data_IF_277975902557
#
_entry.id   IF_277975902557
#
_cell.length_a   1.000
_cell.length_b   1.000
_cell.length_c   1.000
_cell.angle_alpha   90.00
_cell.angle_beta   90.00
_cell.angle_gamma   90.00
#
_symmetry.space_group_name_H-M   'P 1'
#
loop_
_entity.id
_entity.type
_entity.pdbx_description
1 polymer ?
#
# COMPACT_ATOMS: atom_id res chain seq x y z
N UNK A 1 75.30 17.60 39.15
CA UNK A 1 75.88 16.44 38.70
C UNK A 1 74.78 15.90 37.41
N UNK A 2 74.63 16.65 36.59
CA UNK A 2 75.83 16.07 34.98
C UNK A 2 74.97 14.69 34.07
N UNK A 3 74.25 15.09 33.14
CA UNK A 3 74.26 14.64 32.21
C UNK A 3 74.89 13.56 31.60
N UNK A 4 74.95 12.45 30.97
CA UNK A 4 75.03 12.14 29.22
C UNK A 4 74.50 11.29 28.48
N UNK A 5 73.88 12.06 27.33
CA UNK A 5 74.52 11.46 25.92
C UNK A 5 73.97 10.17 25.45
N UNK A 6 72.89 10.16 24.37
CA UNK A 6 72.80 9.37 22.90
C UNK A 6 72.18 10.26 22.15
N UNK A 7 72.64 10.50 21.31
CA UNK A 7 72.28 10.62 19.82
C UNK A 7 70.95 11.14 19.18
N UNK A 8 71.05 11.27 17.65
CA UNK A 8 71.87 11.96 16.82
C UNK A 8 70.65 12.50 15.92
N UNK A 9 71.03 13.66 15.03
CA UNK A 9 70.71 13.95 14.19
C UNK A 9 70.61 13.31 12.71
N UNK A 10 68.78 13.76 12.23
CA UNK A 10 68.52 14.08 10.82
C UNK A 10 67.25 14.17 10.27
N UNK A 11 67.12 15.15 10.12
CA UNK A 11 67.07 15.93 8.95
C UNK A 11 66.13 15.10 7.82
N UNK A 12 65.01 15.53 7.16
CA UNK A 12 64.48 16.00 6.02
C UNK A 12 63.09 14.82 5.80
N UNK A 13 61.85 14.79 5.67
CA UNK A 13 61.44 14.55 3.95
C UNK A 13 59.87 15.14 4.24
N UNK A 14 59.73 16.26 3.05
CA UNK A 14 58.75 16.13 2.50
C UNK A 14 57.45 15.65 2.96
N UNK A 15 56.15 16.33 3.86
CA UNK A 15 54.97 15.69 3.67
C UNK A 15 54.06 16.68 2.82
N UNK A 16 53.85 15.83 1.22
CA UNK A 16 53.19 16.50 0.71
C UNK A 16 51.53 16.66 1.16
N UNK A 17 51.13 17.82 1.02
CA UNK A 17 49.70 18.18 1.47
C UNK A 17 48.44 17.36 0.50
N UNK A 18 47.90 16.63 1.67
CA UNK A 18 46.72 15.64 1.00
C UNK A 18 45.48 16.65 1.70
N UNK A 19 45.25 17.40 0.83
CA UNK A 19 43.30 17.62 1.83
C UNK A 19 42.64 16.24 1.39
N UNK A 20 42.40 16.23 2.80
CA UNK A 20 41.31 15.48 3.17
C UNK A 20 39.92 15.94 2.83
N UNK A 21 39.48 15.32 1.44
CA UNK A 21 38.08 15.52 1.12
C UNK A 21 37.30 14.76 1.87
N UNK A 22 37.18 15.54 3.38
CA UNK A 22 35.62 14.99 3.45
C UNK A 22 34.49 15.12 2.89
N UNK A 23 34.22 13.67 2.03
CA UNK A 23 33.15 13.54 1.34
C UNK A 23 32.06 13.35 2.49
N UNK A 24 31.46 14.53 2.60
CA UNK A 24 30.04 14.80 3.82
C UNK A 24 28.93 14.79 2.68
N UNK A 25 28.26 13.68 2.96
CA UNK A 25 26.63 13.65 2.81
C UNK A 25 26.85 12.83 1.44
N UNK A 26 26.25 11.45 2.14
CA UNK A 26 25.23 10.39 1.88
C UNK A 26 24.05 11.17 1.91
N UNK A 27 23.62 11.71 0.58
CA UNK A 27 22.12 12.47 0.52
C UNK A 27 22.02 10.52 0.24
N UNK A 28 20.75 10.33 0.47
CA UNK A 28 19.98 8.51 -0.11
C UNK A 28 19.40 9.90 -1.01
N UNK A 29 20.37 9.35 -2.16
CA UNK A 29 19.50 9.62 -3.89
C UNK A 29 18.02 9.09 -3.71
N UNK A 30 17.02 9.96 -3.58
CA UNK A 30 15.37 9.49 -3.74
C UNK A 30 15.29 8.42 -4.38
N UNK A 31 15.11 7.32 -4.70
CA UNK A 31 15.18 6.66 -5.75
C UNK A 31 13.50 7.27 -6.85
N UNK A 32 14.12 7.16 -7.94
CA UNK A 32 13.43 7.79 -8.79
C UNK A 32 12.34 6.83 -8.77
N UNK A 33 10.78 7.38 -9.35
CA UNK A 33 9.55 6.92 -9.81
C UNK A 33 10.06 5.04 -10.38
N UNK A 34 9.30 3.82 -10.37
CA UNK A 34 9.56 2.73 -11.33
C UNK A 34 9.42 3.19 -12.26
N UNK A 35 10.14 2.22 -13.09
CA UNK A 35 10.36 2.44 -14.55
C UNK A 35 8.40 2.33 -15.33
N UNK A 36 8.16 1.08 -14.71
CA UNK A 36 6.58 1.21 -15.10
C UNK A 36 5.28 2.63 -14.90
N UNK A 37 6.10 3.14 -13.86
CA UNK A 37 5.01 4.31 -13.49
C UNK A 37 5.76 5.38 -14.79
N UNK A 38 6.78 5.67 -15.18
CA UNK A 38 7.25 6.81 -16.14
C UNK A 38 6.35 5.97 -17.27
N UNK A 39 6.42 4.96 -17.54
CA UNK A 39 5.66 3.95 -18.81
C UNK A 39 4.25 5.03 -19.17
N UNK A 40 3.68 4.41 -17.92
CA UNK A 40 2.41 4.78 -17.43
C UNK A 40 1.77 6.40 -17.75
N UNK A 41 2.89 7.47 -17.30
CA UNK A 41 2.47 8.99 -16.86
C UNK A 41 3.13 9.35 -18.11
N UNK A 42 4.22 9.29 -18.71
CA UNK A 42 4.63 9.71 -19.84
C UNK A 42 4.93 9.20 -21.03
N UNK A 43 4.79 7.89 -21.22
CA UNK A 43 4.59 7.39 -23.11
C UNK A 43 3.57 7.12 -23.25
N UNK A 44 3.08 8.34 -24.18
CA UNK A 44 2.18 8.60 -24.84
C UNK A 44 2.20 6.87 -26.24
N UNK A 45 2.65 6.53 -26.43
CA UNK A 45 2.64 5.30 -27.42
C UNK A 45 2.46 3.87 -26.50
N UNK A 46 2.58 4.12 -25.19
CA UNK A 46 2.21 3.18 -24.44
C UNK A 46 0.80 2.77 -24.34
N UNK A 47 0.06 1.36 -24.29
CA UNK A 47 -1.33 0.79 -23.94
C UNK A 47 -1.58 1.18 -22.69
N UNK A 48 -0.59 1.43 -22.03
CA UNK A 48 -0.92 1.68 -20.12
C UNK A 48 -1.01 3.36 -20.21
N UNK A 49 -0.76 4.32 -21.09
CA UNK A 49 -0.54 5.52 -20.96
C UNK A 49 -2.04 6.17 -20.00
N UNK A 50 -1.77 6.90 -19.06
CA UNK A 50 -3.04 7.57 -18.58
C UNK A 50 -2.73 9.12 -19.10
N UNK A 51 -4.07 9.71 -19.51
CA UNK A 51 -3.82 11.34 -19.97
C UNK A 51 -4.27 12.12 -18.60
N UNK A 52 -3.45 12.59 -18.13
CA UNK A 52 -3.45 12.93 -16.68
C UNK A 52 -4.87 14.23 -16.82
N UNK A 53 -4.35 14.89 -17.57
CA UNK A 53 -5.06 16.41 -17.86
C UNK A 53 -6.55 16.01 -18.07
N UNK A 54 -6.87 15.28 -18.64
CA UNK A 54 -8.41 14.59 -19.04
C UNK A 54 -9.26 14.08 -17.81
N UNK A 55 -8.36 13.77 -16.87
CA UNK A 55 -9.03 13.34 -15.77
C UNK A 55 -9.40 14.28 -15.33
N UNK A 56 -9.67 15.41 -14.93
CA UNK A 56 -9.87 15.98 -13.57
C UNK A 56 -10.88 17.19 -14.26
N UNK A 57 -11.65 16.66 -15.38
CA UNK A 57 -13.00 17.68 -15.93
C UNK A 57 -14.36 17.18 -15.61
N UNK A 58 -14.94 15.76 -15.03
CA UNK A 58 -15.87 15.76 -14.57
C UNK A 58 -16.27 14.23 -13.75
N UNK A 59 -15.66 14.29 -12.44
CA UNK A 59 -15.46 13.44 -11.26
C UNK A 59 -16.76 12.90 -11.05
N UNK A 60 -17.72 13.26 -10.69
CA UNK A 60 -19.01 13.47 -10.34
C UNK A 60 -19.57 11.44 -10.86
N UNK A 61 -19.69 11.72 -12.22
CA UNK A 61 -20.30 10.46 -12.42
C UNK A 61 -19.30 9.55 -12.78
N UNK A 62 -17.63 9.36 -12.31
CA UNK A 62 -16.83 7.96 -12.11
C UNK A 62 -17.51 7.16 -11.33
N UNK A 63 -16.86 5.65 -11.80
CA UNK A 63 -17.47 5.01 -10.92
C UNK A 63 -16.27 5.00 -9.61
N UNK A 64 -16.66 4.54 -8.43
CA UNK A 64 -16.19 3.60 -7.48
C UNK A 64 -15.29 1.98 -7.78
N UNK A 65 -13.90 1.94 -8.37
CA UNK A 65 -13.51 0.97 -8.83
C UNK A 65 -13.50 -0.02 -7.12
N UNK A 66 -13.66 -1.10 -6.98
CA UNK A 66 -13.23 -2.29 -6.14
C UNK A 66 -12.51 -2.87 -7.09
N UNK A 67 -11.09 -2.96 -6.27
CA UNK A 67 -10.30 -4.10 -7.11
C UNK A 67 -10.06 -5.40 -5.73
N UNK A 68 -10.33 -6.40 -6.58
CA UNK A 68 -9.76 -7.89 -5.97
C UNK A 68 -9.03 -8.41 -6.75
N UNK A 69 -9.02 -10.16 -5.94
CA UNK A 69 -8.15 -10.77 -6.74
C UNK A 69 -8.28 -12.38 -6.10
N UNK A 70 -9.63 -12.40 -5.50
CA UNK A 70 -10.93 -13.58 -5.12
C UNK A 70 -12.92 -12.80 -5.90
N UNK A 71 -13.64 -13.43 -6.13
CA UNK A 71 -15.41 -13.45 -5.80
C UNK A 71 -15.34 -12.99 -4.60
N UNK A 72 -14.43 -13.68 -3.51
CA UNK A 72 -15.10 -13.59 -2.11
C UNK A 72 -14.45 -11.63 -1.90
N UNK A 73 -14.03 -11.54 -2.22
CA UNK A 73 -13.74 -9.64 -2.25
C UNK A 73 -14.95 -9.01 -2.69
N UNK A 74 -15.64 -9.67 -3.28
CA UNK A 74 -17.35 -9.24 -3.77
C UNK A 74 -17.94 -8.51 -2.22
N UNK A 75 -17.66 -9.27 -1.02
CA UNK A 75 -18.10 -8.67 0.52
C UNK A 75 -17.83 -7.51 0.58
N UNK A 76 -16.63 -6.64 -0.03
CA UNK A 76 -16.29 -5.13 0.25
C UNK A 76 -17.23 -4.59 -0.12
N UNK A 77 -17.89 -5.08 -1.63
CA UNK A 77 -18.82 -4.36 -2.61
C UNK A 77 -20.06 -4.37 -1.74
N UNK A 78 -20.68 -5.33 -1.19
CA UNK A 78 -21.54 -5.46 -0.69
C UNK A 78 -21.76 -5.06 0.97
N UNK A 79 -20.72 -4.52 1.71
CA UNK A 79 -20.41 -3.87 2.92
C UNK A 79 -20.78 -2.23 2.16
N UNK A 80 -20.08 -2.24 1.45
CA UNK A 80 -20.50 -0.40 0.49
C UNK A 80 -21.60 0.03 0.32
N UNK A 81 -22.51 -1.21 -0.33
CA UNK A 81 -23.93 -1.23 -0.71
C UNK A 81 -24.95 -0.96 0.43
N UNK A 82 -24.29 -1.83 1.00
CA UNK A 82 -25.14 -1.64 2.66
C UNK A 82 -24.62 -0.15 4.00
N UNK A 83 -23.64 0.31 3.24
CA UNK A 83 -22.87 1.10 5.19
C UNK A 83 -23.92 2.49 4.65
N UNK A 84 -24.76 2.80 6.02
CA UNK A 84 -25.58 3.69 6.39
C UNK A 84 -24.58 4.53 8.16
N UNK A 85 -23.75 5.03 7.45
CA UNK A 85 -22.72 5.35 9.13
C UNK A 85 -22.56 6.85 8.80
N UNK A 86 -23.31 7.62 7.79
CA UNK A 86 -22.79 8.85 8.10
C UNK A 86 -23.94 9.96 7.08
N UNK A 87 -24.24 10.75 7.39
CA UNK A 87 -25.50 11.58 7.25
C UNK A 87 -24.76 12.48 5.80
N UNK A 88 -25.53 11.87 4.65
CA UNK A 88 -24.70 12.26 2.99
C UNK A 88 -25.75 13.29 3.23
N UNK A 89 -26.00 14.16 3.52
CA UNK A 89 -26.21 15.88 3.05
C UNK A 89 -24.85 16.70 3.85
N UNK A 90 -24.33 16.19 5.75
CA UNK A 90 -23.72 16.95 6.47
C UNK A 90 -22.36 16.14 6.34
N UNK A 91 -22.24 15.30 5.78
CA UNK A 91 -20.79 14.06 5.70
C UNK A 91 -20.00 13.77 7.36
N UNK A 92 -20.82 13.90 8.28
CA UNK A 92 -20.88 13.85 9.64
C UNK A 92 -21.29 11.76 10.06
N UNK A 93 -20.21 11.72 10.62
CA UNK A 93 -20.70 9.95 11.54
C UNK A 93 -21.81 10.33 12.22
N UNK A 94 -22.71 9.16 12.23
CA UNK A 94 -24.01 8.83 12.25
C UNK A 94 -25.45 8.59 11.26
N UNK A 95 -25.91 7.02 10.92
CA UNK A 95 -26.63 7.01 9.64
C UNK A 95 -28.06 8.34 9.93
N UNK A 96 -28.17 8.24 8.44
CA UNK A 96 -29.44 8.95 8.22
C UNK A 96 -30.63 8.40 7.49
N UNK A 97 -30.42 7.01 7.69
CA UNK A 97 -31.59 5.73 6.65
C UNK A 97 -31.23 5.81 5.02
N UNK A 98 -30.32 6.32 5.03
CA UNK A 98 -29.70 6.83 3.35
C UNK A 98 -28.40 5.92 3.40
N UNK A 99 -28.38 4.49 2.41
CA UNK A 99 -26.86 3.97 2.04
C UNK A 99 -25.80 5.15 1.53
N UNK A 100 -24.85 5.12 2.76
CA UNK A 100 -23.64 6.55 2.27
C UNK A 100 -23.66 6.63 0.84
N UNK A 101 -23.11 5.38 -0.29
CA UNK A 101 -22.88 5.35 -1.33
C UNK A 101 -24.38 4.78 -2.52
N UNK A 102 -25.44 5.53 -2.02
CA UNK A 102 -26.55 5.82 -2.88
C UNK A 102 -26.43 6.34 -4.04
N UNK A 103 -26.54 6.10 -5.01
CA UNK A 103 -26.32 6.93 -6.29
C UNK A 103 -25.17 6.69 -6.62
N UNK A 104 -24.04 5.84 -6.35
CA UNK A 104 -22.84 5.60 -6.72
C UNK A 104 -23.14 4.47 -7.42
N UNK A 105 -22.13 4.86 -8.72
CA UNK A 105 -21.96 3.52 -9.90
C UNK A 105 -20.45 3.25 -9.02
N UNK A 106 -20.62 1.34 -9.07
CA UNK A 106 -19.43 0.42 -7.93
C UNK A 106 -19.00 -0.30 -9.52
N UNK A 107 -17.71 -0.46 -9.43
CA UNK A 107 -17.41 -0.92 -10.63
C UNK A 107 -16.12 -2.06 -9.82
N UNK A 108 -16.45 -3.71 -9.88
CA UNK A 108 -15.77 -4.11 -9.61
C UNK A 108 -15.07 -5.16 -10.17
N UNK A 109 -13.58 -4.94 -10.11
CA UNK A 109 -12.56 -5.71 -11.40
C UNK A 109 -12.07 -6.74 -9.76
N UNK A 110 -12.11 -8.42 -10.45
CA UNK A 110 -11.46 -9.29 -10.15
C UNK A 110 -10.64 -9.70 -10.99
N UNK A 111 -9.40 -9.92 -10.74
CA UNK A 111 -8.38 -10.23 -11.18
C UNK A 111 -7.94 -11.48 -10.52
N UNK A 112 -8.38 -12.91 -10.68
CA UNK A 112 -7.53 -13.98 -10.12
C UNK A 112 -6.12 -13.83 -10.79
N UNK A 113 -5.63 -14.25 -9.50
CA UNK A 113 -3.94 -13.49 -9.29
C UNK A 113 -3.48 -14.61 -10.87
N UNK A 114 -2.56 -14.03 -11.50
CA UNK A 114 -1.62 -14.70 -12.27
C UNK A 114 -0.79 -15.78 -11.52
N UNK A 115 -0.41 -16.85 -11.72
CA UNK A 115 0.54 -17.77 -11.01
C UNK A 115 2.26 -16.63 -11.13
N UNK A 116 2.15 -15.77 -9.57
CA UNK A 116 2.91 -15.21 -9.15
C UNK A 116 3.32 -13.77 -10.04
N UNK A 117 2.39 -12.61 -9.92
CA UNK A 117 2.37 -11.91 -10.62
C UNK A 117 3.30 -10.71 -10.48
N UNK A 118 4.71 -10.40 -10.92
CA UNK A 118 5.28 -9.34 -10.89
C UNK A 118 4.71 -8.28 -10.01
N UNK A 119 5.29 -7.45 -9.58
CA UNK A 119 5.71 -6.09 -8.97
C UNK A 119 4.81 -5.21 -9.92
N UNK A 120 5.43 -5.03 -11.12
CA UNK A 120 4.97 -4.17 -11.96
C UNK A 120 3.49 -4.74 -12.74
N UNK A 121 3.55 -6.03 -13.08
CA UNK A 121 2.47 -6.55 -13.78
C UNK A 121 0.75 -6.38 -12.72
N UNK A 122 1.24 -6.25 -11.08
CA UNK A 122 0.48 -5.51 -10.66
C UNK A 122 0.27 -4.07 -10.68
N UNK A 123 0.74 -2.93 -10.90
CA UNK A 123 0.91 -1.62 -11.18
C UNK A 123 0.20 -2.05 -12.41
N UNK A 124 0.44 -2.19 -13.40
CA UNK A 124 -0.54 -2.16 -14.99
C UNK A 124 -1.99 -2.62 -14.54
N UNK A 125 -1.55 -3.62 -13.98
CA UNK A 125 -3.56 -3.76 -14.12
C UNK A 125 -4.05 -3.28 -13.12
N UNK A 126 -3.92 -2.65 -11.70
CA UNK A 126 -4.98 -1.67 -11.13
C UNK A 126 -4.77 -0.26 -11.92
N UNK A 127 -3.73 -0.26 -12.45
CA UNK A 127 -3.65 1.43 -12.83
C UNK A 127 -4.64 1.51 -14.01
N UNK A 128 -4.76 0.01 -15.00
CA UNK A 128 -5.78 0.07 -16.08
C UNK A 128 -7.42 0.92 -15.16
N UNK A 129 -7.91 0.58 -14.15
CA UNK A 129 -8.64 1.36 -13.76
C UNK A 129 -8.88 3.24 -13.81
N UNK A 130 -7.83 3.89 -14.21
CA UNK A 130 -7.25 5.07 -13.97
C UNK A 130 -7.43 5.42 -15.42
N UNK A 131 -7.83 4.62 -16.45
CA UNK A 131 -8.05 4.81 -18.27
C UNK A 131 -9.40 4.45 -18.53
N UNK A 132 -9.78 5.31 -19.98
CA UNK A 132 -10.84 4.37 -20.32
C UNK A 132 -10.36 3.47 -21.18
N UNK A 133 -11.10 2.76 -20.84
CA UNK A 133 -10.97 1.05 -21.24
C UNK A 133 -12.79 0.84 -22.23
N UNK A 134 -12.33 1.17 -23.42
CA UNK A 134 -13.59 0.55 -24.31
C UNK A 134 -14.51 1.53 -23.94
N UNK A 135 -15.53 1.15 -23.58
CA UNK A 135 -16.58 1.70 -22.40
C UNK A 135 -17.14 1.96 -21.40
N UNK A 136 -15.77 1.64 -20.57
CA UNK A 136 -15.13 1.75 -19.11
C UNK A 136 -14.94 3.10 -18.94
N UNK A 137 -15.26 3.80 -18.13
CA UNK A 137 -14.87 4.84 -17.27
C UNK A 137 -13.36 5.20 -16.71
N UNK A 138 -12.83 6.03 -16.41
CA UNK A 138 -11.91 5.50 -15.22
C UNK A 138 -12.75 6.10 -14.12
N UNK A 139 -11.91 5.26 -13.02
CA UNK A 139 -12.29 5.00 -11.32
C UNK A 139 -12.25 6.69 -10.95
N UNK A 140 -13.03 7.48 -10.12
CA UNK A 140 -12.98 8.28 -9.19
C UNK A 140 -12.21 7.97 -8.13
N UNK A 141 -12.50 6.91 -7.50
CA UNK A 141 -11.52 6.08 -6.27
C UNK A 141 -11.45 4.89 -6.16
N UNK A 142 -10.60 4.46 -5.74
CA UNK A 142 -10.10 2.61 -5.77
C UNK A 142 -9.72 2.68 -4.31
N UNK A 143 -11.21 1.28 -3.95
CA UNK A 143 -10.78 0.15 -2.74
C UNK A 143 -10.01 -0.94 -3.12
N UNK A 144 -9.41 -1.32 -2.70
CA UNK A 144 -8.12 -2.31 -2.94
C UNK A 144 -8.72 -3.40 -1.85
N UNK A 145 -9.73 -4.24 -2.38
CA UNK A 145 -9.98 -5.77 -1.65
C UNK A 145 -9.10 -6.34 -0.69
N UNK A 146 -8.46 -7.33 -1.99
CA UNK A 146 -7.48 -8.47 -2.17
C UNK A 146 -6.49 -8.59 -1.06
N UNK A 147 -6.27 -9.46 -0.61
CA UNK A 147 -5.02 -9.50 0.71
C UNK A 147 -3.97 -9.77 -0.90
N UNK A 148 -3.35 -10.26 -1.48
CA UNK A 148 -2.10 -10.34 -2.20
C UNK A 148 -2.23 -9.01 -3.07
N UNK A 149 -2.83 -7.91 -2.65
CA UNK A 149 -1.71 -6.26 -3.15
C UNK A 149 -1.35 -5.92 -1.95
N UNK A 150 0.36 -6.17 -2.17
CA UNK A 150 1.00 -5.89 -1.26
C UNK A 150 1.22 -4.11 -1.04
N UNK A 151 1.47 -4.21 0.03
CA UNK A 151 1.57 -2.67 0.93
C UNK A 151 2.76 -2.14 0.16
N UNK A 152 3.80 -2.85 -0.88
CA UNK A 152 4.67 -2.10 -1.66
C UNK A 152 4.11 -1.46 -2.72
N UNK A 153 3.17 -2.14 -3.52
CA UNK A 153 2.81 -2.35 -4.74
C UNK A 153 1.33 -1.72 -4.42
N UNK A 154 0.43 -0.99 -3.02
CA UNK A 154 -0.54 -0.13 -3.03
C UNK A 154 0.21 1.12 -2.87
N UNK A 155 1.39 1.36 -2.11
CA UNK A 155 2.24 2.56 -2.25
C UNK A 155 3.26 2.74 -3.36
N UNK A 156 2.98 2.08 -4.47
CA UNK A 156 3.60 2.20 -5.73
C UNK A 156 2.05 3.23 -6.09
N UNK A 157 1.68 2.51 -6.40
CA UNK A 157 -0.32 3.21 -6.84
C UNK A 157 -0.88 4.17 -6.49
N UNK A 158 -0.17 4.66 -4.84
CA UNK A 158 -0.98 6.12 -4.50
C UNK A 158 0.38 7.26 -4.72
N UNK A 159 1.77 6.40 -4.81
CA UNK A 159 2.80 7.33 -5.65
C UNK A 159 2.47 7.44 -7.61
N UNK A 160 1.69 6.80 -8.04
CA UNK A 160 1.27 6.86 -9.52
C UNK A 160 0.19 7.65 -9.73
N UNK A 161 -0.71 8.19 -8.51
CA UNK A 161 -2.01 8.55 -8.34
C UNK A 161 -1.00 10.18 -8.22
N UNK A 162 -0.36 10.05 -7.10
CA UNK A 162 -0.02 11.70 -6.48
C UNK A 162 1.22 12.18 -7.66
N UNK A 163 2.10 11.21 -8.71
CA UNK A 163 2.47 12.22 -9.66
C UNK A 163 1.90 12.63 -11.08
N UNK A 164 0.96 11.63 -11.03
CA UNK A 164 0.00 11.81 -12.11
C UNK A 164 -1.52 12.94 -11.99
N UNK A 165 -1.28 13.30 -10.92
CA UNK A 165 -2.13 14.07 -9.71
C UNK A 165 -3.57 14.02 -10.36
N UNK A 166 -3.76 12.61 -10.18
CA UNK A 166 -5.11 11.85 -10.89
C UNK A 166 -6.38 12.52 -9.50
N UNK A 167 -5.70 12.70 -8.75
CA UNK A 167 -6.75 12.97 -7.31
C UNK A 167 -7.85 11.94 -7.38
N UNK A 168 -7.09 10.95 -7.59
CA UNK A 168 -7.94 9.44 -6.80
C UNK A 168 -8.15 9.09 -5.73
N UNK A 169 -8.89 9.08 -4.80
CA UNK A 169 -9.06 8.70 -3.62
C UNK A 169 -8.86 6.95 -3.43
N UNK A 170 -7.60 6.75 -2.71
CA UNK A 170 -7.58 5.01 -2.49
C UNK A 170 -7.19 4.77 -0.92
N UNK A 171 -7.76 3.45 -1.04
CA UNK A 171 -8.19 2.54 0.41
C UNK A 171 -7.68 1.70 0.64
N UNK A 172 -6.94 0.94 0.67
CA UNK A 172 -6.39 -0.57 1.56
C UNK A 172 -7.56 -1.02 2.38
N UNK A 173 -8.15 -2.51 2.06
CA UNK A 173 -9.07 -2.67 2.93
C UNK A 173 -7.86 -3.18 4.35
N UNK A 174 -6.70 -4.03 4.04
CA UNK A 174 -5.86 -4.62 4.57
C UNK A 174 -5.46 -3.39 5.60
N UNK A 175 -4.65 -2.54 4.99
CA UNK A 175 -4.29 -1.62 5.45
C UNK A 175 -5.10 -0.70 6.50
N UNK A 176 -6.53 -0.39 6.15
CA UNK A 176 -7.63 0.26 7.07
C UNK A 176 -8.24 -0.92 8.26
N UNK A 177 -7.89 -1.68 8.05
CA UNK A 177 -8.80 -3.22 9.25
C UNK A 177 -6.78 -3.15 10.07
N UNK A 178 -5.57 -2.72 9.69
CA UNK A 178 -4.45 -3.10 10.74
C UNK A 178 -4.74 -1.56 11.46
N UNK A 179 -4.72 -0.81 10.95
CA UNK A 179 -5.02 0.95 11.43
C UNK A 179 -6.23 1.15 12.65
N UNK A 180 -7.32 0.22 12.30
CA UNK A 180 -8.68 0.41 13.10
C UNK A 180 -7.92 -0.84 14.28
N UNK A 181 -7.12 -2.21 13.94
CA UNK A 181 -6.56 -2.63 15.17
C UNK A 181 -5.74 -2.17 16.02
N UNK A 182 -4.87 -1.47 15.82
CA UNK A 182 -3.59 -0.36 16.50
C UNK A 182 -4.43 0.60 17.20
N UNK A 183 -5.46 1.43 16.47
CA UNK A 183 -6.51 2.57 17.33
C UNK A 183 -6.91 1.91 18.13
N UNK A 184 -7.45 0.66 17.97
CA UNK A 184 -8.50 0.24 19.40
C UNK A 184 -7.42 -0.31 20.72
N UNK A 185 -6.10 -1.00 19.77
CA UNK A 185 -4.83 -0.92 20.87
C UNK A 185 -4.63 -0.25 21.92
N UNK A 186 -4.18 0.71 20.76
CA UNK A 186 -3.86 2.56 21.77
C UNK A 186 -4.83 2.86 21.79
N UNK A 187 -6.15 3.14 21.76
CA UNK A 187 -7.23 3.75 22.46
C UNK A 187 -8.21 2.90 24.19
N UNK A 188 -7.57 1.58 24.33
CA UNK A 188 -8.01 0.67 25.35
C UNK A 188 -7.18 0.09 26.10
N UNK A 189 -4.81 -0.01 25.86
CA UNK A 189 -3.96 -0.63 26.17
C UNK A 189 -3.15 0.45 26.44
N UNK A 190 -3.67 1.54 26.56
CA UNK A 190 -2.16 2.94 26.89
C UNK A 190 -1.74 2.49 28.39
N UNK A 191 -2.25 2.05 29.09
CA UNK A 191 -2.22 1.92 30.65
C UNK A 191 -0.77 1.20 31.22
N UNK A 192 -0.89 0.33 30.51
CA UNK A 192 0.03 -0.70 31.11
C UNK A 192 1.24 -1.64 30.19
N UNK A 193 2.20 -1.52 30.75
CA UNK A 193 3.31 -2.64 30.75
C UNK A 193 3.04 -4.02 29.81
N UNK A 194 1.66 -4.06 29.18
CA UNK A 194 1.02 -4.88 28.67
C UNK A 194 1.39 -5.37 27.56
N UNK A 195 2.54 -6.65 26.94
CA UNK A 195 2.13 -6.83 25.70
C UNK A 195 1.09 -7.26 24.80
N UNK A 196 -0.07 -6.64 24.01
CA UNK A 196 -0.89 -7.26 23.51
C UNK A 196 -0.52 -7.93 22.54
N UNK A 197 -1.64 -8.93 22.58
CA UNK A 197 -0.85 -10.26 20.90
C UNK A 197 -2.52 -10.34 19.35
N UNK A 198 -1.99 -9.80 18.35
CA UNK A 198 -2.87 -9.36 18.07
C UNK A 198 -2.80 -10.85 17.06
N UNK A 199 -3.98 -11.86 16.81
CA UNK A 199 -4.55 -12.70 15.96
C UNK A 199 -4.54 -12.52 15.05
N UNK A 200 -4.50 -12.59 13.92
CA UNK A 200 -4.96 -12.50 12.76
C UNK A 200 -4.87 -14.29 11.71
N UNK A 201 -6.26 -13.83 11.05
CA UNK A 201 -6.60 -15.26 10.19
C UNK A 201 -7.02 -14.45 9.03
N UNK A 202 -6.13 -15.20 7.97
CA UNK A 202 -5.97 -14.97 6.11
C UNK A 202 -5.52 -16.06 5.64
N UNK A 203 -5.39 -15.75 4.56
CA UNK A 203 -4.78 -16.88 3.17
C UNK A 203 -3.24 -16.91 3.91
N UNK A 204 -3.07 -18.33 3.01
CA UNK A 204 -1.23 -18.26 2.98
C UNK A 204 -0.50 -17.63 2.30
N UNK A 205 -1.02 -16.96 1.38
CA UNK A 205 -1.15 -15.83 -0.29
C UNK A 205 -0.24 -14.50 0.63
N UNK A 206 -1.40 -14.29 1.56
CA UNK A 206 -1.38 -13.07 2.25
C UNK A 206 0.00 -13.08 3.36
N UNK A 207 0.03 -14.37 4.15
CA UNK A 207 1.22 -14.30 4.72
C UNK A 207 2.76 -14.40 4.29
N UNK A 208 2.51 -15.15 3.10
CA UNK A 208 3.78 -15.28 2.17
C UNK A 208 4.08 -13.92 1.62
N UNK A 209 3.51 -13.29 1.80
CA UNK A 209 3.71 -11.78 0.81
C UNK A 209 3.57 -10.67 2.08
N UNK A 210 4.00 -10.88 3.26
CA UNK A 210 4.96 -10.19 4.19
C UNK A 210 3.05 -9.04 4.57
N UNK A 211 2.25 -9.26 4.42
CA UNK A 211 0.84 -8.51 4.13
C UNK A 211 0.66 -7.71 5.91
N UNK A 212 0.87 -8.60 6.82
CA UNK A 212 1.07 -8.34 7.94
C UNK A 212 2.21 -7.63 9.08
N UNK A 213 3.03 -7.88 8.28
CA UNK A 213 4.71 -6.68 9.24
C UNK A 213 4.15 -5.62 9.42
N UNK A 214 3.41 -4.67 8.70
CA UNK A 214 3.08 -3.63 9.62
C UNK A 214 2.57 -3.75 11.09
N UNK A 215 2.10 -4.59 11.63
CA UNK A 215 1.50 -5.38 12.90
C UNK A 215 2.59 -5.25 13.94
N UNK A 216 4.07 -5.54 13.58
CA UNK A 216 4.72 -6.42 13.53
C UNK A 216 5.75 -5.06 14.78
N UNK A 217 5.48 -3.76 14.42
CA UNK A 217 6.31 -2.34 14.37
C UNK A 217 5.45 -2.27 16.37
N UNK A 218 4.15 -2.57 16.31
CA UNK A 218 4.08 -2.26 17.82
C UNK A 218 3.02 -3.80 18.97
N UNK A 219 3.51 -4.83 17.88
CA UNK A 219 2.29 -5.58 18.59
C UNK A 219 3.62 -7.05 18.17
N UNK A 220 3.47 -7.85 19.20
CA UNK A 220 3.58 -9.30 18.84
C UNK A 220 2.45 -9.75 18.08
N UNK A 221 2.63 -9.94 16.68
CA UNK A 221 1.79 -10.97 15.86
C UNK A 221 2.29 -12.63 16.37
N UNK A 222 1.37 -13.57 15.84
CA UNK A 222 1.55 -14.57 16.13
C UNK A 222 0.57 -15.37 14.89
N UNK A 223 1.34 -16.01 13.84
CA UNK A 223 0.99 -16.88 12.99
C UNK A 223 0.87 -18.23 13.27
N UNK A 224 -0.66 -18.30 13.04
CA UNK A 224 -1.22 -20.15 12.75
C UNK A 224 -1.55 -20.47 11.55
N UNK A 225 -0.92 -21.17 11.18
CA UNK A 225 -1.29 -21.71 9.66
C UNK A 225 -2.41 -22.48 10.04
N UNK A 226 -3.95 -22.60 9.25
CA UNK A 226 -4.64 -23.56 9.65
C UNK A 226 -4.27 -24.99 8.35
N UNK A 227 -4.12 -25.96 8.82
CA UNK A 227 -3.95 -27.32 8.85
C UNK A 227 -5.12 -28.15 8.80
N UNK A 228 -6.21 -27.65 8.04
CA UNK A 228 -7.34 -28.99 7.98
C UNK A 228 -7.22 -30.53 8.64
N UNK A 229 -8.35 -30.85 9.60
CA UNK A 229 -7.90 -32.01 10.29
C UNK A 229 -8.29 -32.96 9.49
N UNK A 230 -7.66 -33.85 9.14
CA UNK A 230 -7.84 -35.16 7.96
C UNK A 230 -9.16 -35.95 8.57
N UNK A 231 -9.86 -35.76 8.00
CA UNK A 231 -11.14 -36.67 7.90
C UNK A 231 -12.89 -35.51 7.94
N UNK A 232 -12.30 -34.43 8.34
CA UNK A 232 -13.81 -33.45 8.21
C UNK A 232 -13.60 -33.17 6.87
N UNK A 233 -14.90 -33.56 6.09
CA UNK A 233 -15.04 -32.98 5.14
C UNK A 233 -15.48 -31.37 5.38
N UNK A 234 -14.97 -29.99 4.04
CA UNK A 234 -15.38 -28.80 4.36
C UNK A 234 -16.85 -28.89 3.63
N UNK A 235 -17.88 -29.96 3.22
CA UNK A 235 -18.69 -30.23 2.69
C UNK A 235 -19.92 -29.51 3.81
N UNK A 236 -19.65 -28.93 4.55
CA UNK A 236 -21.18 -28.89 5.56
C UNK A 236 -21.25 -27.75 6.52
N UNK A 237 -20.76 -26.58 5.91
CA UNK A 237 -21.33 -25.42 6.87
C UNK A 237 -21.24 -23.96 5.37
N UNK A 238 -22.61 -24.41 4.80
CA UNK A 238 -23.57 -23.28 4.37
C UNK A 238 -25.14 -23.98 4.81
#
# INVERSE_FOLDING_TARGET
MTDPIRNIILLLLLGSGVPVSSCKGGGQEVAGPLPVIEEILKDTTSAHYINTKDYATNRENLPIGVFGTSEDDLQVVEILLELDEFDNITGKPGADGIKDFAGEHIDFYCLPPLNDPSREDMILQIAGLFRWQDHRPPVKALVVAGDLVTMQVYEDIRNLIELGKLGIITINVLQAGNDKAFSYIRSNHNQRNNRVTVGVISTAGAFSLNAYDCLEEETAVAFQEYTPIEGRSSEKTI
#
